data_IF_928881998078
#
_entry.id   IF_928881998078
#
_cell.length_a   1.000
_cell.length_b   1.000
_cell.length_c   1.000
_cell.angle_alpha   90.00
_cell.angle_beta   90.00
_cell.angle_gamma   90.00
#
_symmetry.space_group_name_H-M   'P 1'
#
loop_
_entity.id
_entity.type
_entity.pdbx_description
1 polymer ?
#
# COMPACT_ATOMS: atom_id res chain seq x y z
N UNK A 1 -10.47 7.28 -10.57
CA UNK A 1 -10.07 6.68 -12.11
C UNK A 1 -10.39 5.52 -11.97
N UNK A 2 -10.95 4.82 -12.72
CA UNK A 2 -11.56 2.97 -12.52
C UNK A 2 -10.02 2.49 -14.58
N UNK A 3 -9.40 1.61 -13.41
CA UNK A 3 -8.30 0.89 -14.13
C UNK A 3 -8.85 -0.53 -14.68
N UNK A 4 -8.32 -1.89 -15.14
CA UNK A 4 -8.26 -3.20 -14.68
C UNK A 4 -6.91 -3.12 -15.04
N UNK A 5 -6.83 -4.78 -13.93
CA UNK A 5 -5.58 -5.27 -14.06
C UNK A 5 -6.13 -6.87 -14.30
N UNK A 6 -5.43 -7.14 -15.28
CA UNK A 6 -5.38 -8.85 -15.55
C UNK A 6 -4.30 -9.39 -15.20
N UNK A 7 -4.49 -10.87 -14.95
CA UNK A 7 -3.42 -11.83 -14.48
C UNK A 7 -3.68 -12.78 -14.81
N UNK A 8 -2.82 -13.99 -15.09
CA UNK A 8 -3.13 -15.53 -14.99
C UNK A 8 -2.74 -16.02 -13.44
N UNK A 9 -3.76 -16.76 -12.72
CA UNK A 9 -3.10 -17.84 -11.65
C UNK A 9 -3.33 -19.42 -12.29
N UNK A 10 -3.28 -20.35 -11.72
CA UNK A 10 -3.24 -22.16 -11.40
C UNK A 10 -4.16 -21.89 -10.78
N UNK A 11 -5.52 -22.62 -10.82
CA UNK A 11 -6.03 -23.22 -9.79
C UNK A 11 -5.42 -24.54 -8.76
N UNK A 12 -6.17 -24.89 -7.42
CA UNK A 12 -5.72 -25.57 -6.65
C UNK A 12 -5.69 -26.81 -7.51
N UNK A 13 -6.78 -27.26 -8.56
CA UNK A 13 -6.55 -28.51 -9.41
C UNK A 13 -5.75 -28.32 -10.67
N UNK A 14 -5.07 -27.44 -10.51
CA UNK A 14 -4.41 -27.43 -11.78
C UNK A 14 -4.62 -26.38 -13.27
N UNK A 15 -5.84 -26.21 -12.90
CA UNK A 15 -6.17 -25.27 -14.24
C UNK A 15 -5.53 -23.93 -14.56
N UNK A 16 -5.25 -23.20 -15.81
CA UNK A 16 -4.72 -22.36 -15.95
C UNK A 16 -5.94 -21.29 -15.98
N UNK A 17 -5.87 -20.17 -15.13
CA UNK A 17 -7.01 -19.39 -15.73
C UNK A 17 -6.48 -17.87 -16.06
N UNK A 18 -6.84 -17.07 -16.43
CA UNK A 18 -6.90 -15.87 -16.60
C UNK A 18 -8.05 -14.62 -15.87
N UNK A 19 -7.64 -14.06 -15.09
CA UNK A 19 -8.59 -13.10 -13.92
C UNK A 19 -8.20 -11.28 -14.13
N UNK A 20 -9.47 -11.20 -14.69
CA UNK A 20 -9.55 -9.60 -14.91
C UNK A 20 -10.08 -8.53 -13.86
N UNK A 21 -9.42 -7.94 -13.08
CA UNK A 21 -9.76 -7.22 -11.34
C UNK A 21 -10.24 -5.92 -11.95
N UNK A 22 -11.18 -4.78 -12.05
CA UNK A 22 -11.47 -3.35 -11.56
C UNK A 22 -10.18 -3.07 -10.41
N UNK A 23 -9.87 -2.08 -10.88
CA UNK A 23 -8.89 -1.56 -9.97
C UNK A 23 -8.88 0.43 -9.55
N UNK A 24 -9.67 0.53 -8.35
CA UNK A 24 -10.04 1.87 -7.97
C UNK A 24 -8.71 2.54 -7.98
N UNK A 25 -8.72 3.51 -8.40
CA UNK A 25 -7.47 4.52 -8.16
C UNK A 25 -8.67 5.78 -7.16
N UNK A 26 -8.27 5.97 -5.93
CA UNK A 26 -9.10 6.77 -5.01
C UNK A 26 -7.90 7.82 -4.94
N UNK A 27 -8.51 8.87 -4.67
CA UNK A 27 -7.64 10.20 -4.36
C UNK A 27 -7.61 10.57 -3.09
N UNK A 28 -8.51 10.13 -2.49
CA UNK A 28 -8.85 10.32 -0.75
C UNK A 28 -8.01 9.59 -0.06
N UNK A 29 -6.61 8.99 -0.25
CA UNK A 29 -6.18 8.12 0.45
C UNK A 29 -5.01 9.62 1.18
N UNK A 30 -5.15 9.38 2.61
CA UNK A 30 -4.33 10.04 3.55
C UNK A 30 -3.21 9.90 3.78
N UNK A 31 -1.81 10.51 3.59
CA UNK A 31 -0.72 10.62 4.21
C UNK A 31 -0.22 10.41 5.54
N UNK A 32 -1.04 10.23 6.20
CA UNK A 32 -1.04 10.22 8.04
C UNK A 32 -0.23 10.61 8.97
N UNK A 33 0.28 12.21 8.44
CA UNK A 33 1.06 13.25 8.63
C UNK A 33 -0.02 14.60 9.17
N UNK A 34 0.71 14.81 10.20
CA UNK A 34 -0.08 15.71 11.13
C UNK A 34 0.46 17.30 10.89
N UNK A 35 1.40 17.30 9.80
CA UNK A 35 1.72 18.57 9.17
C UNK A 35 1.85 18.71 8.14
N UNK A 36 1.19 18.01 7.30
CA UNK A 36 0.48 17.89 5.81
C UNK A 36 -0.38 19.23 5.69
N UNK A 37 -0.55 19.91 5.12
CA UNK A 37 -1.16 20.90 4.53
C UNK A 37 -2.41 21.18 3.88
N UNK A 38 -2.37 19.53 3.28
CA UNK A 38 -3.14 19.31 1.70
C UNK A 38 -4.22 18.12 2.24
N UNK A 39 -3.72 17.16 3.45
CA UNK A 39 -4.54 15.97 3.66
C UNK A 39 -5.20 16.61 4.84
N UNK A 40 -6.67 15.66 5.02
CA UNK A 40 -7.32 16.04 6.35
C UNK A 40 -6.06 15.28 7.47
N UNK A 41 -6.44 15.70 8.71
CA UNK A 41 -5.13 15.49 9.72
C UNK A 41 -6.08 14.85 10.95
N UNK A 42 -7.38 14.78 10.83
CA UNK A 42 -8.46 14.12 12.18
C UNK A 42 -7.74 12.53 12.25
N UNK A 43 -7.09 11.94 12.20
CA UNK A 43 -6.29 10.55 12.27
C UNK A 43 -4.64 10.42 11.97
N UNK A 44 -4.21 11.48 11.70
CA UNK A 44 -2.68 11.61 11.94
C UNK A 44 -1.94 10.97 12.69
N UNK A 45 -0.98 10.13 12.24
CA UNK A 45 -0.10 9.93 13.67
C UNK A 45 1.37 10.17 13.60
N UNK A 46 1.72 10.64 12.37
CA UNK A 46 3.40 11.29 12.26
C UNK A 46 2.86 12.76 12.63
N UNK A 47 3.68 12.92 13.70
CA UNK A 47 3.50 14.22 14.71
C UNK A 47 4.46 15.24 14.45
N UNK A 48 5.92 14.69 14.12
CA UNK A 48 6.83 15.26 13.77
C UNK A 48 7.08 15.68 12.86
N UNK A 49 7.44 16.78 12.29
CA UNK A 49 7.53 18.03 11.00
C UNK A 49 9.32 17.56 10.52
N UNK A 50 10.18 17.13 11.50
CA UNK A 50 11.45 16.93 11.51
C UNK A 50 11.93 15.56 11.45
N UNK A 51 10.85 14.28 12.09
CA UNK A 51 11.29 12.94 11.81
C UNK A 51 11.61 12.30 10.41
N UNK A 52 12.49 11.81 9.92
CA UNK A 52 12.41 10.61 8.89
C UNK A 52 11.65 9.90 8.32
N UNK A 53 10.99 9.71 7.73
CA UNK A 53 10.27 8.64 7.21
C UNK A 53 11.00 7.37 7.13
N UNK A 54 11.04 5.85 6.76
CA UNK A 54 11.06 5.37 6.71
C UNK A 54 10.55 4.47 5.79
N UNK A 55 10.70 3.83 4.57
CA UNK A 55 9.86 3.38 3.46
C UNK A 55 10.26 2.42 3.48
N UNK A 56 10.29 0.78 3.57
CA UNK A 56 10.67 -0.20 4.28
C UNK A 56 10.21 -1.14 3.07
N UNK A 57 11.69 -1.83 2.36
CA UNK A 57 10.85 -2.61 1.43
C UNK A 57 10.32 -3.97 1.73
N UNK A 58 9.98 -5.20 0.84
CA UNK A 58 9.31 -6.13 1.06
C UNK A 58 10.39 -7.05 1.45
N UNK A 59 11.56 -6.79 1.20
CA UNK A 59 12.76 -7.88 1.75
C UNK A 59 13.76 -7.72 3.04
N UNK A 60 13.20 -6.55 3.27
CA UNK A 60 13.35 -6.16 4.42
C UNK A 60 12.84 -6.31 5.80
N UNK A 61 11.38 -6.19 5.46
CA UNK A 61 10.63 -6.78 6.12
C UNK A 61 10.76 -8.13 6.32
N UNK A 62 11.09 -9.05 5.55
CA UNK A 62 10.83 -10.54 5.48
C UNK A 62 12.01 -10.89 5.90
N UNK A 63 12.96 -10.64 5.98
CA UNK A 63 13.92 -10.73 6.39
C UNK A 63 14.87 -10.22 7.96
N UNK A 64 14.17 -9.20 7.96
CA UNK A 64 14.85 -8.60 9.24
C UNK A 64 13.39 -8.26 10.72
N UNK A 65 12.51 -8.60 10.22
CA UNK A 65 11.41 -9.63 11.32
C UNK A 65 11.67 -10.09 12.56
N UNK A 66 12.89 -10.76 12.65
CA UNK A 66 12.88 -11.19 13.80
C UNK A 66 14.32 -10.23 14.72
N UNK A 67 14.88 -8.77 14.41
CA UNK A 67 15.53 -8.32 14.74
C UNK A 67 15.00 -6.68 15.59
N UNK A 68 13.55 -6.35 15.66
CA UNK A 68 12.32 -5.65 16.28
C UNK A 68 11.68 -6.34 17.05
#
# INVERSE_FOLDING_TARGET
MLQSKSFVRKTKQGKVIKVVREHYLRDDIYCGASFCKLCDTKGARFVSPGSTILVVDTNVVLNQLKAV
#
